data_IF_548823690095
#
_entry.id   IF_548823690095
#
_cell.length_a   1.000
_cell.length_b   1.000
_cell.length_c   1.000
_cell.angle_alpha   90.00
_cell.angle_beta   90.00
_cell.angle_gamma   90.00
#
_symmetry.space_group_name_H-M   'P 1'
#
loop_
_entity.id
_entity.type
_entity.pdbx_description
1 polymer ?
#
# COMPACT_ATOMS: atom_id res chain seq x y z
N UNK A 1 -14.31 -6.04 41.65
CA UNK A 1 -12.98 -6.54 41.04
C UNK A 1 -14.01 -7.25 39.62
N UNK A 2 -12.80 -6.52 38.64
CA UNK A 2 -13.17 -6.76 37.13
C UNK A 2 -12.61 -8.37 36.87
N UNK A 3 -13.49 -8.92 35.84
CA UNK A 3 -13.30 -10.39 35.59
C UNK A 3 -12.69 -10.10 34.48
N UNK A 4 -11.02 -10.94 34.73
CA UNK A 4 -10.03 -10.49 33.79
C UNK A 4 -10.92 -11.84 32.32
N UNK A 5 -10.93 -11.52 31.43
CA UNK A 5 -11.14 -12.79 30.78
C UNK A 5 -10.42 -13.61 30.11
N UNK A 6 -10.70 -15.15 30.61
CA UNK A 6 -9.69 -16.61 30.80
C UNK A 6 -8.83 -16.60 29.59
N UNK A 7 -10.06 -15.66 28.08
CA UNK A 7 -9.02 -16.24 27.06
C UNK A 7 -8.78 -15.04 26.42
N UNK A 8 -8.06 -14.98 25.38
CA UNK A 8 -7.87 -14.50 24.02
C UNK A 8 -8.06 -14.88 22.97
N UNK A 9 -9.58 -14.19 22.90
CA UNK A 9 -10.31 -14.69 21.47
C UNK A 9 -9.62 -14.66 20.02
N UNK A 10 -9.12 -12.90 20.25
CA UNK A 10 -8.31 -12.72 18.88
C UNK A 10 -7.38 -13.38 18.67
N UNK A 11 -6.37 -14.10 19.24
CA UNK A 11 -5.23 -14.99 19.58
C UNK A 11 -5.42 -16.75 19.04
N UNK A 12 -6.67 -17.00 19.75
CA UNK A 12 -7.47 -18.28 19.47
C UNK A 12 -8.02 -18.67 18.10
N UNK A 13 -8.62 -17.20 17.52
CA UNK A 13 -9.04 -17.23 16.17
C UNK A 13 -7.73 -17.11 15.37
N UNK A 14 -6.43 -15.72 15.63
CA UNK A 14 -5.84 -16.35 14.79
C UNK A 14 -4.82 -17.47 14.45
N UNK A 15 -4.98 -18.44 15.61
CA UNK A 15 -4.34 -19.57 15.41
C UNK A 15 -4.76 -20.25 14.55
N UNK A 16 -6.03 -20.30 14.88
CA UNK A 16 -7.58 -21.24 14.16
C UNK A 16 -7.87 -21.17 12.59
N UNK A 17 -8.20 -19.51 12.90
CA UNK A 17 -8.21 -18.98 11.18
C UNK A 17 -7.29 -18.45 9.99
N UNK A 18 -6.14 -18.25 10.74
CA UNK A 18 -5.00 -17.64 9.96
C UNK A 18 -4.29 -18.81 9.21
N UNK A 19 -4.15 -20.15 9.76
CA UNK A 19 -3.55 -20.87 9.44
C UNK A 19 -4.51 -21.31 7.78
N UNK A 20 -5.59 -21.57 8.10
CA UNK A 20 -6.51 -22.01 7.06
C UNK A 20 -6.57 -20.64 5.87
N UNK A 21 -6.29 -19.32 6.27
CA UNK A 21 -6.58 -18.45 5.44
C UNK A 21 -4.91 -18.42 4.73
N UNK A 22 -4.12 -18.67 5.12
CA UNK A 22 -2.29 -18.73 4.77
C UNK A 22 -2.55 -19.87 3.63
N UNK A 23 -2.72 -21.15 3.65
CA UNK A 23 -2.91 -22.27 2.79
C UNK A 23 -3.43 -21.58 1.92
N UNK A 24 -4.90 -21.07 1.94
CA UNK A 24 -5.53 -20.68 0.62
C UNK A 24 -4.63 -19.70 0.04
N UNK A 25 -4.29 -18.23 0.44
CA UNK A 25 -3.31 -17.48 0.10
C UNK A 25 -2.57 -18.38 -0.46
N UNK A 26 -1.42 -18.93 -0.21
CA UNK A 26 -0.51 -19.44 -0.64
C UNK A 26 -0.28 -20.38 -1.93
N UNK A 27 -1.84 -21.63 -1.82
CA UNK A 27 -2.56 -21.97 -2.96
C UNK A 27 -3.02 -21.22 -4.04
N UNK A 28 -3.29 -19.66 -4.08
CA UNK A 28 -3.64 -19.09 -4.98
C UNK A 28 -2.33 -18.52 -5.91
N UNK A 29 -1.44 -18.11 -4.67
CA UNK A 29 0.04 -17.84 -5.35
C UNK A 29 0.71 -18.49 -6.26
N UNK A 30 0.77 -20.00 -5.54
CA UNK A 30 1.40 -20.74 -6.46
C UNK A 30 0.36 -20.71 -7.82
N UNK A 31 -0.88 -21.26 -7.84
CA UNK A 31 -1.56 -21.12 -9.35
C UNK A 31 -1.15 -19.60 -10.08
N UNK A 32 -0.80 -18.68 -9.46
CA UNK A 32 -0.42 -17.13 -10.26
C UNK A 32 0.75 -17.60 -10.82
N UNK A 33 1.67 -18.32 -9.99
CA UNK A 33 3.42 -18.63 -10.69
C UNK A 33 3.06 -19.48 -11.88
N UNK A 34 2.44 -20.17 -11.53
CA UNK A 34 2.58 -21.82 -12.19
C UNK A 34 1.66 -21.39 -13.62
N UNK A 35 0.65 -20.66 -13.70
CA UNK A 35 0.13 -20.32 -14.87
C UNK A 35 0.67 -19.16 -15.36
N UNK A 36 1.71 -18.64 -14.99
CA UNK A 36 2.93 -17.68 -15.65
C UNK A 36 1.62 -16.27 -15.96
N UNK A 37 1.52 -15.27 -14.62
CA UNK A 37 1.17 -14.09 -15.12
C UNK A 37 1.75 -13.08 -16.04
N UNK A 38 1.43 -12.52 -17.27
CA UNK A 38 2.26 -12.12 -18.18
C UNK A 38 2.47 -11.13 -16.78
N UNK A 39 3.73 -10.67 -17.03
CA UNK A 39 4.30 -9.26 -16.41
C UNK A 39 3.40 -8.36 -16.74
N UNK A 40 2.49 -7.26 -15.81
CA UNK A 40 1.98 -6.63 -15.82
C UNK A 40 2.50 -5.22 -16.56
N UNK A 41 2.96 -5.16 -18.09
CA UNK A 41 4.00 -3.92 -18.18
C UNK A 41 3.20 -2.99 -17.71
N UNK A 42 3.07 -2.32 -16.57
CA UNK A 42 2.71 -1.32 -15.76
C UNK A 42 3.49 -0.38 -16.36
N UNK A 43 3.24 -0.01 -17.98
CA UNK A 43 3.96 1.26 -18.74
C UNK A 43 3.06 2.17 -18.36
N UNK A 44 3.77 3.15 -17.63
CA UNK A 44 3.11 4.20 -16.59
C UNK A 44 2.39 4.62 -17.61
N UNK A 45 1.17 4.80 -17.63
CA UNK A 45 0.69 5.45 -18.06
C UNK A 45 0.77 7.16 -18.39
N UNK A 46 1.28 7.85 -18.34
CA UNK A 46 1.87 9.19 -18.66
C UNK A 46 0.29 9.84 -19.20
N UNK A 47 -0.34 10.45 -18.20
CA UNK A 47 -1.43 11.25 -19.24
C UNK A 47 -0.52 12.97 -19.55
N UNK A 48 -0.69 13.06 -20.36
CA UNK A 48 -0.09 14.64 -20.78
C UNK A 48 -1.21 15.15 -20.27
N UNK A 49 -0.88 16.38 -18.90
CA UNK A 49 -1.70 17.04 -18.88
C UNK A 49 -1.36 18.16 -19.58
N UNK A 50 -2.02 19.03 -19.91
CA UNK A 50 -1.61 20.41 -21.01
C UNK A 50 -0.72 21.86 -20.33
N UNK A 51 -1.08 21.49 -18.98
CA UNK A 51 -0.19 22.61 -18.36
C UNK A 51 0.86 22.46 -17.49
N UNK A 52 0.93 23.74 -16.24
CA UNK A 52 1.68 23.52 -14.81
C UNK A 52 1.30 22.08 -14.15
N UNK A 53 2.09 21.53 -13.49
CA UNK A 53 1.73 20.55 -12.66
C UNK A 53 1.31 21.36 -11.87
N UNK A 54 0.33 21.01 -11.10
CA UNK A 54 -0.51 21.47 -9.49
C UNK A 54 0.80 20.86 -8.53
N UNK A 55 0.52 21.53 -7.87
CA UNK A 55 1.44 20.50 -6.30
C UNK A 55 0.35 20.48 -5.54
N UNK A 56 -0.17 18.90 -5.28
CA UNK A 56 -1.35 17.80 -4.88
C UNK A 56 -0.87 18.17 -3.36
N UNK A 57 0.49 17.90 -3.35
CA UNK A 57 0.80 17.96 -1.84
C UNK A 57 0.39 19.37 -1.26
N UNK A 58 0.67 20.49 -1.72
CA UNK A 58 0.09 21.81 -1.15
C UNK A 58 -1.16 22.11 -1.42
N UNK A 59 -1.95 21.37 -2.22
CA UNK A 59 -2.80 22.52 -3.14
C UNK A 59 -4.33 21.42 -2.69
N UNK A 60 -3.83 20.19 -2.45
CA UNK A 60 -4.92 19.23 -2.61
C UNK A 60 -5.49 18.58 -3.54
N UNK A 61 -6.74 17.95 -3.46
CA UNK A 61 -7.42 17.57 -5.06
C UNK A 61 -9.06 17.79 -4.63
N UNK A 62 -9.13 18.84 -6.07
CA UNK A 62 -10.85 18.73 -5.67
C UNK A 62 -11.31 18.52 -7.18
N UNK A 63 -12.56 17.32 -7.13
CA UNK A 63 -13.27 17.29 -8.08
C UNK A 63 -15.03 17.46 -8.34
N UNK A 64 -15.27 18.40 -9.16
CA UNK A 64 -16.37 18.65 -9.76
C UNK A 64 -17.21 17.61 -9.61
N UNK A 65 -18.60 17.27 -8.99
CA UNK A 65 -19.23 15.58 -9.64
C UNK A 65 -20.65 16.55 -10.14
N UNK A 66 -21.25 17.61 -9.61
CA UNK A 66 -22.18 18.28 -10.36
C UNK A 66 -21.87 20.01 -9.67
N UNK A 67 -23.16 20.39 -9.88
CA UNK A 67 -23.35 22.09 -9.87
C UNK A 67 -23.28 22.74 -8.57
N UNK A 68 -23.40 21.60 -7.82
CA UNK A 68 -23.47 21.79 -6.17
C UNK A 68 -22.35 20.86 -5.27
N UNK A 69 -21.66 20.30 -5.77
CA UNK A 69 -20.83 19.06 -5.02
C UNK A 69 -19.53 18.44 -6.05
N UNK A 70 -18.57 18.78 -4.45
CA UNK A 70 -17.15 19.05 -4.97
C UNK A 70 -17.27 17.24 -4.29
N UNK A 71 -16.02 16.45 -4.69
CA UNK A 71 -14.93 15.47 -3.63
C UNK A 71 -13.92 16.36 -3.52
N UNK A 72 -13.54 16.43 -1.87
CA UNK A 72 -12.08 17.26 -2.15
C UNK A 72 -11.23 16.09 -0.88
N UNK A 73 -10.07 16.44 -1.51
CA UNK A 73 -9.04 15.49 -0.68
C UNK A 73 -8.20 16.95 -0.32
N UNK A 74 -8.25 17.16 0.75
CA UNK A 74 -7.55 18.68 1.69
C UNK A 74 -5.93 18.44 1.30
N UNK A 75 -4.89 19.31 0.97
CA UNK A 75 -3.54 19.00 1.20
C UNK A 75 -3.05 18.29 2.80
N UNK A 76 -2.14 17.72 1.84
CA UNK A 76 -1.27 16.59 3.45
C UNK A 76 -0.38 17.14 3.81
N UNK A 77 -0.25 17.31 5.40
CA UNK A 77 1.11 17.46 5.92
C UNK A 77 2.28 16.48 5.18
N UNK A 78 3.37 17.51 4.95
CA UNK A 78 4.74 16.51 4.16
C UNK A 78 5.33 15.81 5.55
N UNK A 79 5.31 14.25 4.69
CA UNK A 79 6.11 13.85 5.88
C UNK A 79 7.83 14.30 5.88
N UNK A 80 8.35 13.71 7.25
CA UNK A 80 9.71 13.69 7.82
C UNK A 80 10.62 12.95 6.76
N UNK A 81 11.53 13.90 6.18
CA UNK A 81 12.57 13.27 5.61
C UNK A 81 13.29 11.66 5.53
N UNK A 82 12.95 11.15 4.62
CA UNK A 82 13.47 9.58 4.81
C UNK A 82 15.49 9.64 5.31
N UNK A 83 15.39 9.01 6.63
CA UNK A 83 16.89 8.87 7.00
C UNK A 83 17.90 8.66 5.86
N UNK A 84 18.73 9.14 5.74
CA UNK A 84 20.04 9.05 4.85
C UNK A 84 20.25 7.80 4.90
N UNK A 85 20.63 6.92 3.28
CA UNK A 85 20.58 5.38 3.20
C UNK A 85 22.13 5.39 3.74
N UNK A 86 22.23 4.39 4.57
CA UNK A 86 23.71 4.05 5.17
C UNK A 86 24.35 3.54 3.94
N UNK A 87 25.62 4.03 3.74
CA UNK A 87 26.21 3.92 3.01
C UNK A 87 26.72 1.90 2.74
N UNK A 88 26.81 1.64 1.67
CA UNK A 88 27.04 -0.24 1.32
C UNK A 88 28.69 0.16 1.48
N UNK A 89 29.12 -0.52 2.33
CA UNK A 89 30.28 -0.65 1.84
C UNK A 89 30.77 -1.76 1.01
N UNK A 90 31.73 -1.00 -0.20
CA UNK A 90 32.19 -1.97 -1.48
C UNK A 90 33.36 -2.68 -0.87
N UNK A 91 32.98 -4.04 -1.06
CA UNK A 91 34.10 -5.49 -0.95
C UNK A 91 34.70 -5.00 -2.91
N UNK A 92 35.94 -4.38 -2.20
CA UNK A 92 36.74 -4.63 -3.28
C UNK A 92 37.37 -5.91 -3.19
N UNK A 93 37.24 -6.85 -3.54
CA UNK A 93 37.72 -8.10 -4.12
C UNK A 93 39.31 -7.64 -4.81
N UNK A 94 40.54 -7.91 -4.76
CA UNK A 94 41.65 -7.72 -4.77
C UNK A 94 42.09 -9.13 -5.86
#
# INVERSE_FOLDING_TARGET
MPLEPASDPVRTARRRHGAAGAIVAAGMLGIDQALGRKPREEAPVVVAHSGEPTDIDADGIRVPVDEHTDVVAPPQPRPDPLPPRRPRKATIRR
#
